data_IF_622561092637
#
_entry.id   IF_622561092637
#
_cell.length_a   1.000
_cell.length_b   1.000
_cell.length_c   1.000
_cell.angle_alpha   90.00
_cell.angle_beta   90.00
_cell.angle_gamma   90.00
#
_symmetry.space_group_name_H-M   'P 1'
#
loop_
_entity.id
_entity.type
_entity.pdbx_description
1 polymer ?
#
# COMPACT_ATOMS: atom_id res chain seq x y z
N UNK A 1 -22.43 15.25 -2.98
CA UNK A 1 -22.09 14.02 -3.89
C UNK A 1 -21.19 13.39 -2.31
N UNK A 2 -21.69 11.90 -2.37
CA UNK A 2 -20.99 11.29 -1.55
C UNK A 2 -19.62 10.75 -1.76
N UNK A 3 -18.82 10.97 -0.65
CA UNK A 3 -17.08 10.85 -0.63
C UNK A 3 -17.42 8.97 -1.15
N UNK A 4 -16.51 8.71 -2.26
CA UNK A 4 -16.46 7.33 -2.86
C UNK A 4 -15.35 6.46 -1.41
N UNK A 5 -16.19 5.51 -1.23
CA UNK A 5 -15.29 4.46 0.06
C UNK A 5 -15.48 2.98 -0.44
N UNK A 6 -14.29 2.38 -0.86
CA UNK A 6 -13.92 1.26 -0.72
C UNK A 6 -14.30 0.38 0.50
N UNK A 7 -15.15 -0.76 0.68
CA UNK A 7 -15.18 -1.83 2.09
C UNK A 7 -13.97 -2.57 2.54
N UNK A 8 -13.10 -1.27 3.00
CA UNK A 8 -11.75 -1.54 3.79
C UNK A 8 -11.48 -0.50 4.56
N UNK A 9 -10.47 -0.93 5.59
CA UNK A 9 -10.09 0.13 6.79
C UNK A 9 -9.01 1.21 6.25
N UNK A 10 -8.61 1.13 5.63
CA UNK A 10 -7.64 1.80 4.58
C UNK A 10 -7.33 1.34 3.51
N UNK A 11 -7.16 2.38 2.49
CA UNK A 11 -6.87 2.12 1.00
C UNK A 11 -5.78 2.93 0.28
N UNK A 12 -5.17 2.42 -0.46
CA UNK A 12 -4.50 3.46 -1.27
C UNK A 12 -4.13 2.77 -2.88
N UNK A 13 -4.54 3.90 -3.72
CA UNK A 13 -4.14 3.05 -5.26
C UNK A 13 -3.34 4.62 -5.63
N UNK A 14 -1.97 3.98 -6.00
CA UNK A 14 -0.90 4.47 -7.03
C UNK A 14 -0.27 4.22 -7.87
N UNK A 15 -0.51 5.25 -9.43
CA UNK A 15 0.38 5.23 -10.34
C UNK A 15 1.53 4.74 -10.46
N UNK A 16 2.11 3.25 -11.05
CA UNK A 16 3.28 2.92 -11.06
C UNK A 16 4.64 3.50 -11.29
N UNK A 17 4.57 4.08 -12.74
CA UNK A 17 5.04 4.94 -13.33
C UNK A 17 5.66 6.48 -12.59
N UNK A 18 4.58 7.04 -12.28
CA UNK A 18 4.60 8.77 -11.93
C UNK A 18 4.83 8.55 -10.07
N UNK A 19 4.16 7.84 -9.62
CA UNK A 19 3.62 7.57 -7.89
C UNK A 19 2.63 8.70 -7.81
N UNK A 20 2.07 9.10 -8.73
CA UNK A 20 0.91 9.92 -7.99
C UNK A 20 -0.06 8.20 -7.72
N UNK A 21 -0.74 9.52 -6.31
CA UNK A 21 -2.01 9.06 -5.43
C UNK A 21 -2.99 9.11 -6.56
N UNK A 22 -3.87 8.18 -6.24
CA UNK A 22 -5.45 8.26 -7.62
C UNK A 22 -6.38 8.09 -6.34
N UNK A 23 -6.05 7.40 -5.18
CA UNK A 23 -7.24 7.27 -4.46
C UNK A 23 -6.08 6.84 -3.29
N UNK A 24 -6.66 7.63 -1.74
CA UNK A 24 -6.08 7.46 -0.39
C UNK A 24 -7.79 7.69 0.85
N UNK A 25 -7.63 6.43 1.19
CA UNK A 25 -8.54 6.61 2.53
C UNK A 25 -7.83 5.84 3.74
N UNK A 26 -7.47 6.89 4.73
CA UNK A 26 -6.80 6.39 5.90
C UNK A 26 -5.43 5.96 5.38
N UNK A 27 -4.93 6.57 4.35
CA UNK A 27 -3.73 6.13 3.73
C UNK A 27 -2.39 6.19 4.74
N UNK A 28 -2.35 7.04 5.88
CA UNK A 28 -1.13 7.44 6.34
C UNK A 28 -1.82 6.54 7.95
N UNK A 29 -3.10 6.16 8.42
CA UNK A 29 -3.53 5.62 9.56
C UNK A 29 -1.88 4.44 9.83
N UNK A 30 -1.52 4.08 11.02
CA UNK A 30 -1.09 3.11 11.29
C UNK A 30 -2.05 2.01 11.48
N UNK A 31 -1.62 0.69 10.53
CA UNK A 31 -2.21 -0.64 10.45
C UNK A 31 -1.86 -1.88 11.10
N UNK A 32 -2.52 -2.50 11.21
CA UNK A 32 -1.81 -4.28 11.35
C UNK A 32 -1.83 -4.76 9.56
N UNK A 33 -0.46 -4.90 9.19
CA UNK A 33 -0.09 -5.15 8.27
C UNK A 33 0.03 -6.79 7.78
N UNK A 34 0.18 -7.87 8.73
CA UNK A 34 -0.14 -9.18 9.06
C UNK A 34 0.97 -10.16 7.84
N UNK A 35 0.50 -10.15 6.53
CA UNK A 35 1.27 -10.98 5.73
C UNK A 35 1.78 -10.32 4.72
N UNK A 36 1.31 -9.11 4.50
CA UNK A 36 1.92 -7.99 3.42
C UNK A 36 3.51 -7.64 4.18
N UNK A 37 3.71 -7.60 5.37
CA UNK A 37 5.61 -7.97 5.39
C UNK A 37 6.20 -8.93 4.83
N UNK A 38 5.80 -9.77 4.94
CA UNK A 38 6.26 -10.45 3.78
C UNK A 38 6.79 -10.02 2.30
N UNK A 39 6.33 -8.92 1.51
CA UNK A 39 7.14 -8.06 1.13
C UNK A 39 8.26 -7.53 0.98
N UNK A 40 8.39 -6.87 2.27
CA UNK A 40 9.52 -6.31 2.63
C UNK A 40 10.82 -7.75 3.05
N UNK A 41 10.44 -8.79 3.58
CA UNK A 41 11.32 -10.23 3.39
C UNK A 41 11.55 -10.42 2.33
N UNK A 42 11.13 -10.53 1.27
CA UNK A 42 11.59 -10.53 -0.64
C UNK A 42 12.55 -9.50 -1.04
N UNK A 43 12.09 -8.19 -0.86
CA UNK A 43 12.75 -7.32 -0.79
C UNK A 43 14.03 -7.34 -0.60
N UNK A 44 14.01 -7.66 0.85
CA UNK A 44 15.90 -8.05 1.54
C UNK A 44 16.37 -9.55 0.33
N UNK A 45 16.05 -10.50 0.46
CA UNK A 45 16.67 -11.17 -0.37
C UNK A 45 16.88 -10.87 -2.20
N UNK A 46 16.43 -10.57 -2.29
CA UNK A 46 16.28 -9.80 -3.52
C UNK A 46 17.73 -9.16 -3.90
N UNK A 47 17.47 -8.02 -2.94
CA UNK A 47 18.85 -7.09 -2.61
C UNK A 47 19.95 -7.89 -2.24
N UNK A 48 20.35 -9.01 -1.99
CA UNK A 48 21.42 -9.69 -1.27
C UNK A 48 21.43 -11.01 -2.85
N UNK A 49 20.80 -10.57 -3.68
CA UNK A 49 21.01 -11.65 -5.09
C UNK A 49 21.87 -11.27 -6.26
N UNK A 50 20.94 -9.96 -6.22
CA UNK A 50 21.93 -8.81 -7.03
C UNK A 50 22.67 -7.41 -6.24
#
# INVERSE_FOLDING_TARGET
SESFKVNAKAAFAVDAESGKILYDQDGEKPMDTASITKIHGLYIVLTQVV
#
